data_IF_239203679980
#
_entry.id   IF_239203679980
#
_cell.length_a   1.000
_cell.length_b   1.000
_cell.length_c   1.000
_cell.angle_alpha   90.00
_cell.angle_beta   90.00
_cell.angle_gamma   90.00
#
_symmetry.space_group_name_H-M   'P 1'
#
loop_
_entity.id
_entity.type
_entity.pdbx_description
1 polymer ?
#
# COMPACT_ATOMS: atom_id res chain seq x y z
N UNK A 1 -6.22 -1.00 1.65
CA UNK A 1 -6.44 -2.20 0.71
C UNK A 1 -8.07 -2.50 0.62
N UNK A 2 -8.39 -3.16 -0.83
CA UNK A 2 -9.54 -2.90 -0.77
C UNK A 2 -10.00 -1.80 -0.70
N UNK A 3 -10.32 -0.66 -0.75
CA UNK A 3 -10.36 0.57 -1.31
C UNK A 3 -10.92 1.42 0.52
N UNK A 4 -10.56 0.31 1.48
CA UNK A 4 -10.34 0.63 2.82
C UNK A 4 -8.80 1.09 3.45
N UNK A 5 -9.00 2.77 3.91
CA UNK A 5 -7.48 2.98 4.70
C UNK A 5 -7.25 1.97 5.85
N UNK A 6 -5.90 2.14 5.46
CA UNK A 6 -5.36 0.43 6.62
C UNK A 6 -3.45 1.73 7.11
N UNK A 7 -2.99 2.52 6.59
CA UNK A 7 -2.14 3.04 7.45
C UNK A 7 -1.99 4.45 6.80
N UNK A 8 -1.12 5.18 7.63
CA UNK A 8 -1.02 6.41 6.55
C UNK A 8 0.54 6.72 6.91
N UNK A 9 1.20 7.01 5.71
CA UNK A 9 2.69 7.00 5.84
C UNK A 9 2.83 8.91 5.84
N UNK A 10 4.21 8.96 6.14
CA UNK A 10 4.71 10.13 5.61
C UNK A 10 5.93 10.09 4.63
N UNK A 11 5.55 10.75 3.46
CA UNK A 11 6.50 10.70 2.91
C UNK A 11 6.86 12.01 1.65
N UNK A 12 8.31 12.04 1.16
CA UNK A 12 8.88 12.86 -0.11
C UNK A 12 7.43 13.48 -0.67
N UNK A 13 7.68 14.52 -1.02
CA UNK A 13 6.35 14.65 -2.34
C UNK A 13 7.25 14.58 -3.09
N UNK A 14 8.18 14.15 -3.62
CA UNK A 14 9.28 13.28 -4.85
C UNK A 14 9.70 11.65 -5.13
N UNK A 15 8.74 10.73 -3.90
CA UNK A 15 8.50 9.78 -3.52
C UNK A 15 8.39 8.79 -5.18
N UNK A 16 8.88 8.05 -5.18
CA UNK A 16 8.56 7.27 -6.18
C UNK A 16 7.81 6.02 -6.26
N UNK A 17 7.14 5.58 -7.14
CA UNK A 17 5.94 4.39 -7.67
C UNK A 17 6.62 3.46 -6.25
N UNK A 18 7.59 3.15 -6.88
CA UNK A 18 8.45 1.96 -6.34
C UNK A 18 8.97 2.18 -4.76
N UNK A 19 9.48 3.40 -4.59
CA UNK A 19 9.79 3.39 -3.01
C UNK A 19 8.52 3.77 -2.17
N UNK A 20 7.17 4.07 -3.01
CA UNK A 20 5.93 4.38 -1.43
C UNK A 20 5.43 2.63 -1.71
N UNK A 21 5.21 1.83 -3.05
CA UNK A 21 4.86 0.46 -2.72
C UNK A 21 5.87 -0.30 -1.82
N UNK A 22 7.12 0.14 -1.43
CA UNK A 22 7.64 -0.95 -0.88
C UNK A 22 7.42 -0.55 0.51
N UNK A 23 7.35 0.56 1.15
CA UNK A 23 6.93 1.45 2.29
C UNK A 23 5.05 0.81 2.79
N UNK A 24 4.79 0.96 1.83
CA UNK A 24 3.40 0.50 2.30
C UNK A 24 3.06 -1.27 2.22
N UNK A 25 4.16 -1.95 1.26
CA UNK A 25 4.26 -3.67 1.97
C UNK A 25 4.76 -3.46 2.70
N UNK A 26 6.08 -2.65 3.70
CA UNK A 26 6.82 -2.88 4.87
C UNK A 26 5.78 -3.22 6.34
N UNK A 27 4.52 -2.02 6.08
CA UNK A 27 3.54 -1.28 7.01
C UNK A 27 2.96 -2.64 7.72
N UNK A 28 3.24 -2.68 8.89
CA UNK A 28 2.22 -3.81 9.89
C UNK A 28 0.89 -3.71 9.90
N UNK A 29 0.27 -2.26 9.38
CA UNK A 29 -0.86 -2.90 9.06
C UNK A 29 -1.43 -3.44 8.30
N UNK A 30 -0.95 -2.92 6.97
CA UNK A 30 -1.02 -3.32 5.41
C UNK A 30 -0.80 -5.38 5.74
N UNK A 31 0.55 -5.43 6.36
CA UNK A 31 0.64 -6.74 6.44
C UNK A 31 -0.46 -7.72 7.19
N UNK A 32 -1.38 -6.95 8.02
CA UNK A 32 -2.60 -7.12 8.93
C UNK A 32 -3.36 -7.64 8.31
N UNK A 33 -3.83 -6.69 7.23
CA UNK A 33 -4.64 -6.61 6.05
C UNK A 33 -4.78 -7.36 5.45
N UNK A 34 -3.78 -8.10 4.59
CA UNK A 34 -3.13 -9.33 3.51
C UNK A 34 -3.01 -10.40 4.29
N UNK A 35 -2.98 -10.40 5.88
CA UNK A 35 -2.73 -11.94 6.29
C UNK A 35 -4.12 -12.87 5.75
N UNK A 36 -4.04 -13.94 5.22
CA UNK A 36 -4.51 -15.27 4.58
C UNK A 36 -5.19 -14.71 3.26
N UNK A 37 -5.00 -13.80 2.53
CA UNK A 37 -5.00 -13.05 1.08
C UNK A 37 -3.84 -13.39 0.17
N UNK A 38 -4.55 -13.28 -1.21
CA UNK A 38 -3.66 -13.28 -1.81
C UNK A 38 -3.76 -12.27 -2.81
N UNK A 39 -2.31 -11.01 -2.58
CA UNK A 39 -2.63 -10.19 -3.90
C UNK A 39 -2.58 -10.43 -4.74
N UNK A 40 -4.01 -9.37 -5.61
CA UNK A 40 -4.00 -9.78 -7.06
C UNK A 40 -3.10 -8.61 -7.82
N UNK A 41 -3.09 -7.28 -7.41
CA UNK A 41 -2.83 -6.29 -8.30
C UNK A 41 -2.10 -5.02 -6.66
N UNK A 42 -1.34 -4.72 -7.12
CA UNK A 42 -0.87 -2.96 -6.34
C UNK A 42 -1.24 -2.25 -7.08
N UNK A 43 -2.03 -1.20 -6.83
CA UNK A 43 -2.42 0.43 -7.59
C UNK A 43 -1.20 1.26 -7.21
N UNK A 44 -0.78 1.95 -6.75
CA UNK A 44 0.30 3.10 -7.19
C UNK A 44 -0.01 4.39 -7.52
N UNK A 45 -0.49 5.45 -6.65
CA UNK A 45 -0.86 6.85 -7.43
C UNK A 45 0.33 7.59 -6.83
N UNK A 46 1.49 8.05 -6.62
CA UNK A 46 2.50 8.78 -6.36
C UNK A 46 2.49 9.95 -5.59
N UNK A 47 2.18 11.13 -5.01
CA UNK A 47 2.74 10.78 -3.65
C UNK A 47 1.08 9.93 -2.96
N UNK A 48 0.04 10.15 -3.47
CA UNK A 48 -1.32 10.27 -2.76
C UNK A 48 -2.06 8.97 -2.54
N UNK A 49 -1.83 8.21 -3.18
CA UNK A 49 -2.59 6.64 -2.59
C UNK A 49 -1.80 5.22 -2.96
N UNK A 50 -1.62 4.42 -2.20
CA UNK A 50 -1.28 2.90 -2.81
C UNK A 50 -2.80 2.19 -2.02
N UNK A 51 -2.93 1.61 -2.92
CA UNK A 51 -4.36 0.50 -3.19
C UNK A 51 -3.66 -1.18 -3.63
N UNK A 52 -4.25 -1.86 -2.61
CA UNK A 52 -3.88 -3.27 -2.44
C UNK A 52 -5.58 -3.62 -2.76
N UNK A 53 -4.62 -4.80 -3.73
CA UNK A 53 -6.13 -5.24 -4.19
C UNK A 53 -5.74 -6.93 -4.09
N UNK A 54 -6.70 -7.83 -3.35
CA UNK A 54 -6.57 -8.80 -3.05
C UNK A 54 -8.43 -9.22 -3.24
N UNK A 55 -7.72 -10.98 -3.57
CA UNK A 55 -8.91 -11.82 -3.90
C UNK A 55 -8.23 -13.41 -4.39
#
# INVERSE_FOLDING_TARGET
>A
VQGKLRAKLEVSPDVSEADLEAMAMADPAVHRALQGKTVRTVIVRAPKVVNIVVG
#
